data_IF_394870644369
#
_entry.id   IF_394870644369
#
_cell.length_a   1.000
_cell.length_b   1.000
_cell.length_c   1.000
_cell.angle_alpha   90.00
_cell.angle_beta   90.00
_cell.angle_gamma   90.00
#
_symmetry.space_group_name_H-M   'P 1'
#
loop_
_entity.id
_entity.type
_entity.pdbx_description
1 polymer ?
#
# COMPACT_ATOMS: atom_id res chain seq x y z
N UNK A 1 8.75 -13.60 -3.47
CA UNK A 1 9.27 -13.34 -4.71
C UNK A 1 9.80 -12.14 -5.13
N UNK A 2 9.90 -11.15 -4.06
CA UNK A 2 10.68 -9.96 -4.36
C UNK A 2 12.12 -9.66 -4.71
N UNK A 3 12.43 -10.79 -3.96
CA UNK A 3 14.03 -11.08 -3.82
C UNK A 3 14.68 -11.72 -4.91
N UNK A 4 13.84 -12.21 -5.67
CA UNK A 4 14.21 -13.09 -6.77
C UNK A 4 14.20 -12.04 -8.11
N UNK A 5 13.29 -10.71 -7.62
CA UNK A 5 13.33 -10.06 -8.92
C UNK A 5 14.74 -8.76 -8.82
N UNK A 6 15.02 -8.62 -7.22
CA UNK A 6 16.39 -7.77 -6.75
C UNK A 6 17.44 -8.21 -7.21
N UNK A 7 17.58 -9.44 -6.92
CA UNK A 7 18.73 -10.29 -7.67
C UNK A 7 18.77 -10.36 -8.83
N UNK A 8 17.63 -10.41 -9.91
CA UNK A 8 17.49 -10.66 -11.60
C UNK A 8 18.16 -9.54 -12.36
N UNK A 9 17.64 -8.02 -11.34
CA UNK A 9 18.20 -6.65 -11.58
C UNK A 9 19.14 -6.56 -11.40
N UNK A 10 20.06 -6.69 -10.32
CA UNK A 10 21.69 -6.57 -9.96
C UNK A 10 21.93 -7.51 -10.67
N UNK A 11 21.82 -8.78 -11.34
CA UNK A 11 22.07 -9.73 -12.42
C UNK A 11 22.76 -9.08 -13.71
N UNK A 12 21.31 -8.60 -14.18
CA UNK A 12 21.47 -7.59 -15.61
C UNK A 12 22.27 -6.41 -15.57
N UNK A 13 22.28 -5.63 -14.39
CA UNK A 13 22.94 -4.74 -14.70
C UNK A 13 24.42 -4.88 -14.16
N UNK A 14 24.67 -5.97 -13.67
CA UNK A 14 26.29 -6.07 -13.65
C UNK A 14 27.05 -6.64 -15.14
N UNK A 15 26.07 -7.51 -15.72
CA UNK A 15 25.95 -8.20 -16.96
C UNK A 15 25.86 -7.03 -17.84
N UNK A 16 25.07 -5.58 -18.12
CA UNK A 16 25.33 -4.59 -19.05
C UNK A 16 26.74 -4.20 -18.79
N UNK A 17 27.32 -3.80 -17.21
CA UNK A 17 28.54 -2.89 -16.90
C UNK A 17 29.89 -3.93 -17.50
N UNK A 18 29.60 -5.23 -17.11
CA UNK A 18 30.71 -6.06 -18.61
C UNK A 18 30.89 -6.35 -19.32
N UNK A 19 29.79 -6.16 -20.41
CA UNK A 19 29.71 -6.17 -21.87
C UNK A 19 30.41 -4.13 -22.24
N UNK A 20 29.81 -3.37 -21.28
CA UNK A 20 30.26 -2.12 -21.31
C UNK A 20 31.93 -2.03 -21.55
N UNK A 21 32.12 -2.62 -20.77
CA UNK A 21 33.67 -2.76 -20.23
C UNK A 21 34.64 -3.27 -21.12
N UNK A 22 34.08 -4.40 -21.92
CA UNK A 22 34.80 -5.49 -22.87
C UNK A 22 34.57 -4.60 -24.14
N UNK A 23 33.35 -4.13 -24.50
CA UNK A 23 33.44 -3.39 -25.71
C UNK A 23 34.57 -2.01 -25.50
N UNK A 24 34.60 -1.32 -24.35
CA UNK A 24 35.24 -0.26 -24.81
C UNK A 24 36.86 -0.85 -24.39
N UNK A 25 37.31 -1.97 -23.92
CA UNK A 25 38.30 -2.13 -24.28
C UNK A 25 39.21 -2.77 -25.40
N UNK A 26 38.06 -3.17 -26.18
CA UNK A 26 38.29 -3.50 -27.33
C UNK A 26 38.83 -2.33 -28.75
N UNK A 27 38.04 -1.18 -27.71
CA UNK A 27 37.96 -0.01 -28.91
C UNK A 27 39.49 0.80 -28.81
N UNK A 28 39.95 0.47 -27.77
CA UNK A 28 41.51 0.75 -27.26
C UNK A 28 42.39 -0.13 -27.25
N UNK A 29 42.77 -0.80 -28.06
CA UNK A 29 44.25 -1.53 -27.95
C UNK A 29 45.31 -1.15 -29.67
N UNK A 30 45.98 -0.72 -29.30
CA UNK A 30 46.85 -0.03 -29.92
C UNK A 30 47.97 -0.69 -30.41
N UNK A 31 47.37 -1.69 -31.33
CA UNK A 31 48.56 -3.13 -31.71
C UNK A 31 49.89 -2.52 -32.01
N UNK A 32 50.87 -2.97 -31.13
CA UNK A 32 52.39 -2.42 -30.98
C UNK A 32 52.81 -3.94 -32.16
N UNK A 33 53.23 -3.51 -33.57
CA UNK A 33 54.22 -4.21 -33.97
C UNK A 33 55.56 -3.42 -33.33
N UNK A 34 56.58 -4.48 -32.68
CA UNK A 34 57.64 -4.47 -32.25
C UNK A 34 58.81 -6.00 -33.12
N UNK A 35 59.41 -5.69 -34.26
CA UNK A 35 60.65 -6.91 -34.73
C UNK A 35 61.60 -6.32 -35.08
N UNK A 36 62.72 -6.00 -34.54
CA UNK A 36 64.30 -5.99 -34.99
C UNK A 36 64.97 -6.79 -35.66
N UNK A 37 65.30 -6.61 -36.71
CA UNK A 37 66.73 -6.60 -36.66
C UNK A 37 67.83 -6.23 -38.16
N UNK A 38 68.41 -5.47 -38.32
CA UNK A 38 69.61 -5.28 -39.12
C UNK A 38 69.73 -4.73 -40.60
N UNK A 39 70.38 -4.24 -41.18
CA UNK A 39 70.50 -3.06 -42.50
C UNK A 39 71.99 -4.19 -43.43
N UNK A 40 71.60 -3.71 -44.74
CA UNK A 40 72.35 -3.27 -45.71
C UNK A 40 71.38 -3.01 -47.09
N UNK A 41 72.16 -2.09 -48.07
CA UNK A 41 71.26 -1.55 -49.31
C UNK A 41 71.93 -2.45 -50.23
N UNK A 42 72.13 -2.10 -51.60
CA UNK A 42 70.71 -2.44 -52.11
C UNK A 42 70.86 -2.95 -53.98
N UNK A 43 69.17 -3.68 -54.32
CA UNK A 43 69.93 -4.04 -55.60
C UNK A 43 68.54 -4.40 -56.31
N UNK A 44 68.22 -3.95 -57.41
CA UNK A 44 66.61 -4.20 -57.98
C UNK A 44 66.90 -5.06 -59.16
N UNK A 45 65.96 -5.94 -59.78
CA UNK A 45 64.32 -5.76 -59.38
C UNK A 45 63.84 -7.43 -60.25
N UNK A 46 63.25 -8.30 -59.76
CA UNK A 46 61.79 -9.34 -60.86
C UNK A 46 60.76 -9.50 -60.19
N UNK A 47 60.01 -9.32 -61.43
CA UNK A 47 58.32 -9.10 -61.25
C UNK A 47 58.16 -11.02 -60.89
N UNK A 48 57.09 -10.90 -59.68
CA UNK A 48 56.32 -11.76 -59.61
C UNK A 48 54.89 -11.62 -59.44
N UNK A 49 53.87 -11.69 -60.38
CA UNK A 49 52.38 -11.63 -60.28
C UNK A 49 52.05 -12.94 -59.28
N UNK A 50 51.10 -12.70 -58.01
CA UNK A 50 50.66 -13.52 -57.37
C UNK A 50 49.55 -12.67 -57.43
N UNK A 51 48.55 -13.23 -57.87
CA UNK A 51 46.91 -12.95 -57.81
C UNK A 51 46.41 -14.02 -56.58
N UNK A 52 46.12 -12.74 -55.61
CA UNK A 52 44.81 -13.84 -53.91
C UNK A 52 43.75 -13.16 -54.56
N UNK A 53 42.76 -13.99 -55.01
CA UNK A 53 41.66 -13.68 -54.63
C UNK A 53 41.25 -13.07 -53.42
N UNK A 54 40.62 -11.88 -53.76
CA UNK A 54 39.56 -11.14 -52.92
C UNK A 54 38.36 -11.87 -52.62
N UNK A 55 38.18 -12.46 -51.89
CA UNK A 55 36.75 -12.69 -51.14
C UNK A 55 35.56 -11.39 -50.33
N UNK A 56 34.88 -10.64 -50.78
CA UNK A 56 34.51 -9.89 -50.91
C UNK A 56 33.49 -10.31 -49.41
N UNK A 57 33.90 -10.05 -48.36
CA UNK A 57 33.40 -10.60 -47.12
C UNK A 57 32.38 -9.37 -46.80
N UNK A 58 30.64 -9.21 -47.58
CA UNK A 58 30.09 -8.22 -47.06
C UNK A 58 29.36 -7.90 -45.61
N UNK A 59 30.25 -7.14 -44.91
CA UNK A 59 29.71 -6.81 -43.53
C UNK A 59 28.64 -6.45 -43.57
N UNK A 60 27.25 -7.28 -43.48
CA UNK A 60 26.48 -6.87 -42.79
C UNK A 60 26.54 -6.55 -41.16
N UNK A 61 27.19 -5.66 -41.23
CA UNK A 61 27.36 -5.32 -39.73
C UNK A 61 26.30 -4.17 -39.54
N UNK A 62 25.14 -3.84 -40.13
CA UNK A 62 24.21 -2.58 -39.97
C UNK A 62 22.92 -3.13 -39.36
N UNK A 63 22.58 -4.44 -39.22
CA UNK A 63 21.46 -5.07 -38.57
C UNK A 63 21.43 -5.02 -36.45
N UNK A 64 22.49 -5.30 -36.89
CA UNK A 64 22.98 -5.52 -35.21
C UNK A 64 23.13 -4.32 -34.25
N UNK A 65 23.44 -2.31 -34.33
CA UNK A 65 22.97 -1.79 -33.72
C UNK A 65 21.39 -1.49 -33.78
N UNK A 66 20.67 -1.42 -34.70
CA UNK A 66 19.52 -1.60 -35.01
C UNK A 66 18.64 -2.14 -33.59
N UNK A 67 18.94 -3.37 -33.90
CA UNK A 67 18.44 -4.07 -32.96
C UNK A 67 18.96 -3.88 -31.18
N UNK A 68 19.92 -3.59 -31.21
CA UNK A 68 19.68 -2.99 -29.97
C UNK A 68 19.39 -1.65 -29.30
N UNK A 69 19.71 -0.61 -29.69
CA UNK A 69 19.03 0.61 -29.65
C UNK A 69 17.46 0.36 -29.16
N UNK A 70 16.85 -0.79 -30.43
CA UNK A 70 15.56 -1.02 -29.86
C UNK A 70 15.53 -1.42 -28.28
N UNK A 71 16.11 -1.93 -28.22
CA UNK A 71 16.20 -3.00 -26.59
C UNK A 71 16.53 -1.98 -25.65
N UNK A 72 17.26 -0.89 -25.84
CA UNK A 72 17.23 0.35 -24.73
C UNK A 72 16.29 1.04 -24.68
N UNK A 73 15.46 1.34 -26.00
CA UNK A 73 14.55 2.19 -25.76
C UNK A 73 13.16 1.30 -25.35
N UNK A 74 13.30 -0.06 -25.47
CA UNK A 74 12.05 -0.51 -24.78
C UNK A 74 12.51 -0.94 -23.06
N UNK A 75 13.64 -0.61 -22.93
CA UNK A 75 14.12 -1.03 -21.63
C UNK A 75 13.95 0.45 -20.40
N UNK A 76 14.42 1.58 -21.55
CA UNK A 76 14.52 3.24 -21.13
C UNK A 76 12.23 3.01 -21.29
N UNK A 77 11.66 2.55 -21.98
CA UNK A 77 10.12 3.05 -21.77
C UNK A 77 10.06 1.93 -20.45
N UNK A 78 10.16 0.56 -20.30
CA UNK A 78 9.89 -0.29 -18.86
C UNK A 78 10.08 0.73 -17.99
N UNK A 79 11.70 1.22 -17.53
CA UNK A 79 12.10 2.09 -16.50
C UNK A 79 11.60 3.25 -16.36
N UNK A 80 11.15 3.94 -17.15
CA UNK A 80 10.04 5.04 -17.18
C UNK A 80 8.73 4.82 -16.53
N UNK A 81 8.37 3.31 -17.03
CA UNK A 81 6.59 3.15 -16.63
C UNK A 81 6.28 2.28 -14.94
N UNK A 82 7.72 1.94 -14.34
CA UNK A 82 8.16 1.52 -13.29
C UNK A 82 8.13 2.56 -12.75
N UNK A 83 8.58 4.27 -12.56
CA UNK A 83 9.18 5.08 -12.12
C UNK A 83 7.80 6.10 -11.36
N UNK A 84 6.35 5.98 -11.39
CA UNK A 84 5.49 6.24 -10.31
C UNK A 84 6.13 6.05 -9.17
N UNK A 85 6.60 6.99 -8.63
CA UNK A 85 6.95 7.32 -7.46
C UNK A 85 5.76 6.95 -6.41
N UNK A 86 6.24 6.05 -4.89
CA UNK A 86 5.46 6.16 -3.86
C UNK A 86 4.75 7.65 -3.85
N UNK A 87 3.59 7.39 -3.36
CA UNK A 87 2.84 8.73 -3.16
C UNK A 87 3.02 8.98 -1.74
N UNK A 88 3.85 10.54 -1.80
CA UNK A 88 3.99 11.03 -0.10
C UNK A 88 3.55 11.18 0.58
N UNK A 89 3.79 11.32 1.83
CA UNK A 89 3.03 11.48 3.21
C UNK A 89 1.72 11.98 2.83
N UNK A 90 2.21 13.51 1.77
CA UNK A 90 0.94 14.31 2.35
C UNK A 90 -0.44 13.99 1.50
N UNK A 91 0.10 13.41 0.03
CA UNK A 91 -0.86 12.37 -0.09
C UNK A 91 -1.72 11.16 0.46
N UNK A 92 -0.85 10.79 0.96
CA UNK A 92 -0.92 9.42 1.88
C UNK A 92 -2.56 9.72 3.10
N UNK A 93 -2.17 10.77 3.55
CA UNK A 93 -2.93 10.74 5.05
C UNK A 93 -3.84 12.37 4.69
N UNK A 94 -4.23 12.16 3.17
CA UNK A 94 -5.34 13.29 2.83
C UNK A 94 -6.71 12.88 3.46
N UNK A 95 -7.57 14.21 3.88
CA UNK A 95 -8.33 14.16 4.55
C UNK A 95 -9.27 13.88 3.45
N UNK A 96 -10.56 13.36 3.85
CA UNK A 96 -11.67 12.81 3.28
C UNK A 96 -12.46 13.99 3.29
N UNK A 97 -12.46 14.79 2.17
CA UNK A 97 -13.39 15.75 1.33
C UNK A 97 -15.36 15.54 1.59
N UNK A 98 -14.79 14.29 1.05
CA UNK A 98 -16.89 14.21 0.74
C UNK A 98 -17.13 12.78 1.85
N UNK A 99 -17.56 13.06 2.56
CA UNK A 99 -18.05 12.82 3.66
C UNK A 99 -19.36 11.59 3.74
N UNK A 100 -20.21 11.99 2.04
CA UNK A 100 -21.14 11.08 2.32
C UNK A 100 -20.81 9.64 1.48
N UNK A 101 -19.28 9.62 1.13
CA UNK A 101 -19.10 8.09 1.23
C UNK A 101 -18.45 7.37 2.65
N UNK A 102 -18.80 8.27 3.79
CA UNK A 102 -18.35 7.00 5.00
C UNK A 102 -20.53 6.27 5.23
N UNK A 103 -20.84 6.85 4.88
CA UNK A 103 -22.46 6.72 5.86
C UNK A 103 -22.70 5.31 5.06
N UNK A 104 -23.02 3.94 6.29
CA UNK A 104 -23.77 2.47 5.52
C UNK A 104 -22.87 2.10 6.61
N UNK A 105 -22.81 0.58 6.97
CA UNK A 105 -21.92 -0.25 7.41
C UNK A 105 -21.07 -0.66 7.09
N UNK A 106 -19.83 -0.98 8.16
CA UNK A 106 -18.22 -1.34 8.24
C UNK A 106 -18.10 -2.07 9.02
N UNK A 107 -16.87 -3.19 8.24
CA UNK A 107 -16.64 -4.31 9.33
C UNK A 107 -15.12 -3.59 9.94
N UNK A 108 -14.69 -3.25 11.08
CA UNK A 108 -13.42 -2.86 11.31
C UNK A 108 -12.31 -4.02 10.68
N UNK A 109 -11.48 -4.03 10.26
CA UNK A 109 -10.30 -4.91 10.07
C UNK A 109 -9.23 -5.26 10.32
N UNK A 110 -8.31 -3.63 11.14
CA UNK A 110 -7.16 -3.60 11.61
C UNK A 110 -6.79 -2.35 12.05
N UNK A 111 -6.26 -1.93 12.79
CA UNK A 111 -5.98 -0.87 13.47
C UNK A 111 -4.08 -0.71 14.08
N UNK A 112 -3.97 0.45 14.17
CA UNK A 112 -2.46 0.85 14.44
C UNK A 112 -2.43 1.75 15.43
N UNK A 113 -1.21 1.88 15.95
CA UNK A 113 -1.29 3.16 17.21
C UNK A 113 -0.17 3.40 18.03
N UNK A 114 0.22 4.53 18.25
CA UNK A 114 1.48 5.13 19.01
C UNK A 114 1.74 4.45 20.06
N UNK A 115 0.58 3.68 20.33
CA UNK A 115 0.91 3.15 22.47
C UNK A 115 0.26 1.73 22.15
N UNK A 116 1.63 0.89 22.53
CA UNK A 116 1.64 -0.17 22.60
C UNK A 116 0.71 -1.02 23.98
N UNK A 117 0.60 -0.28 24.56
CA UNK A 117 -0.76 -0.06 25.70
C UNK A 117 -1.89 -0.72 25.42
N UNK A 118 -2.19 0.52 24.16
CA UNK A 118 -3.34 0.89 23.84
C UNK A 118 -3.34 -0.67 22.76
N UNK A 119 -2.35 -0.92 21.62
CA UNK A 119 -2.47 -1.93 21.11
C UNK A 119 -3.16 -3.22 21.50
N UNK A 120 -2.43 -3.43 22.53
CA UNK A 120 -2.40 -4.63 23.52
C UNK A 120 -4.02 -4.60 24.52
N UNK A 121 -4.30 -3.34 24.93
CA UNK A 121 -6.01 -3.29 25.07
C UNK A 121 -7.10 -3.53 24.34
N UNK A 122 -6.68 -3.58 22.77
CA UNK A 122 -8.02 -3.71 21.68
C UNK A 122 -7.51 -5.50 21.84
N UNK A 123 -6.60 -6.04 21.53
CA UNK A 123 -6.78 -7.38 21.59
C UNK A 123 -7.50 -8.10 22.36
N UNK A 124 -8.62 -7.46 23.46
CA UNK A 124 -9.78 -8.18 23.70
C UNK A 124 -10.94 -8.17 22.55
N UNK A 125 -10.93 -7.53 22.03
CA UNK A 125 -11.92 -7.21 20.74
C UNK A 125 -11.60 -8.32 19.90
N UNK A 126 -12.66 -9.00 19.79
CA UNK A 126 -12.52 -10.41 18.48
C UNK A 126 -12.85 -9.47 17.37
N UNK A 127 -13.82 -8.96 17.34
CA UNK A 127 -15.03 -8.58 15.95
C UNK A 127 -15.63 -7.40 16.01
N UNK A 128 -15.32 -6.21 15.19
CA UNK A 128 -16.56 -4.86 15.56
C UNK A 128 -16.93 -4.10 14.27
N UNK A 129 -18.04 -4.34 14.03
CA UNK A 129 -18.79 -3.81 12.88
C UNK A 129 -19.61 -2.51 13.38
N UNK A 130 -19.28 -1.25 12.43
CA UNK A 130 -20.09 0.06 12.89
C UNK A 130 -21.10 0.21 12.12
N UNK A 131 -21.92 1.00 11.79
CA UNK A 131 -23.07 1.96 11.23
C UNK A 131 -22.94 3.47 11.72
N UNK A 132 -22.88 4.25 10.14
CA UNK A 132 -22.53 5.11 10.27
C UNK A 132 -24.16 5.93 9.52
N UNK A 133 -25.03 6.95 10.07
CA UNK A 133 -26.34 7.36 9.45
C UNK A 133 -25.75 9.01 9.68
N UNK A 134 -26.67 9.51 8.70
CA UNK A 134 -27.06 10.79 8.67
C UNK A 134 -27.96 11.60 9.67
N UNK A 135 -27.54 12.40 10.11
CA UNK A 135 -28.58 13.68 11.23
C UNK A 135 -29.18 14.53 9.87
N UNK A 136 -30.57 14.56 10.03
CA UNK A 136 -31.14 15.32 8.80
C UNK A 136 -30.81 16.83 9.80
N UNK A 137 -30.57 17.78 8.89
CA UNK A 137 -30.36 19.37 9.03
C UNK A 137 -29.10 18.94 10.25
N UNK A 138 -28.23 18.26 10.21
CA UNK A 138 -26.74 18.20 10.92
C UNK A 138 -25.67 18.31 9.84
N UNK A 139 -24.58 18.84 10.40
CA UNK A 139 -23.11 17.92 9.67
C UNK A 139 -22.62 16.86 11.09
N UNK A 140 -23.45 16.64 11.74
CA UNK A 140 -22.86 15.34 12.81
C UNK A 140 -23.74 14.06 12.08
N UNK A 141 -22.98 13.09 12.37
CA UNK A 141 -23.84 11.60 11.95
C UNK A 141 -24.09 10.63 13.55
N UNK A 142 -24.74 9.70 13.33
CA UNK A 142 -24.98 9.14 14.38
C UNK A 142 -24.41 7.52 14.60
N UNK A 143 -23.48 7.18 14.83
CA UNK A 143 -22.78 5.92 14.72
C UNK A 143 -23.55 5.05 15.68
N UNK A 144 -23.97 3.40 14.82
CA UNK A 144 -24.48 2.39 15.96
C UNK A 144 -23.19 1.62 15.76
N UNK A 145 -22.66 0.78 17.08
CA UNK A 145 -21.47 -0.43 17.00
C UNK A 145 -22.22 -1.13 17.68
N UNK A 146 -21.41 -2.30 17.19
CA UNK A 146 -21.38 -3.67 17.69
C UNK A 146 -19.73 -4.39 17.48
N UNK A 147 -19.79 -4.82 18.61
CA UNK A 147 -18.72 -5.46 19.35
C UNK A 147 -18.52 -6.30 19.71
N UNK A 148 -17.64 -7.75 19.38
CA UNK A 148 -17.42 -8.79 20.29
C UNK A 148 -16.28 -8.57 21.63
N UNK A 149 -16.57 -8.37 22.68
CA UNK A 149 -15.80 -8.33 23.17
C UNK A 149 -15.75 -9.42 24.66
N UNK A 150 -14.60 -10.39 24.14
CA UNK A 150 -14.12 -11.61 25.24
C UNK A 150 -14.88 -12.19 25.13
N UNK A 151 -15.63 -12.78 23.60
CA UNK A 151 -16.72 -13.80 22.94
C UNK A 151 -17.85 -12.99 23.25
N UNK A 152 -18.37 -11.75 23.85
CA UNK A 152 -19.58 -11.25 24.23
C UNK A 152 -20.30 -10.57 23.11
N UNK A 153 -21.44 -10.10 22.68
CA UNK A 153 -21.92 -9.03 21.73
C UNK A 153 -22.21 -7.98 22.62
N UNK A 154 -21.33 -7.28 22.55
CA UNK A 154 -22.40 -5.25 22.96
C UNK A 154 -22.33 -4.27 22.24
N UNK A 155 -23.60 -3.91 22.46
CA UNK A 155 -23.93 -2.98 21.49
C UNK A 155 -24.23 -1.55 22.02
N UNK A 156 -23.97 -0.33 21.39
CA UNK A 156 -24.64 1.10 21.62
C UNK A 156 -24.60 1.62 20.43
N UNK A 157 -25.26 3.05 20.95
CA UNK A 157 -25.28 4.13 20.00
C UNK A 157 -25.34 5.41 20.35
N UNK A 158 -24.59 6.30 19.53
CA UNK A 158 -23.50 7.65 19.82
C UNK A 158 -24.02 8.59 18.66
N UNK A 159 -23.90 10.10 18.82
CA UNK A 159 -24.24 10.96 18.41
C UNK A 159 -22.51 11.62 18.48
N UNK A 160 -21.96 11.69 16.85
CA UNK A 160 -21.03 12.93 17.17
C UNK A 160 -20.77 14.10 17.09
N UNK A 161 -20.32 14.50 17.25
CA UNK A 161 -19.98 16.05 17.48
C UNK A 161 -18.66 17.06 16.56
N UNK A 162 -19.32 17.49 15.23
CA UNK A 162 -18.21 17.82 14.20
C UNK A 162 -17.63 19.42 14.52
N UNK A 163 -16.50 19.55 14.86
CA UNK A 163 -16.36 21.20 14.42
C UNK A 163 -15.00 21.25 13.05
N UNK A 164 -15.53 21.56 12.20
CA UNK A 164 -14.69 21.77 10.87
C UNK A 164 -14.66 20.32 9.93
N UNK A 165 -13.33 20.36 9.80
CA UNK A 165 -12.92 18.77 9.94
C UNK A 165 -13.17 17.74 10.47
N UNK A 166 -12.93 17.99 12.08
CA UNK A 166 -12.31 17.27 12.63
C UNK A 166 -14.49 16.24 13.48
N UNK A 167 -14.00 15.42 14.15
CA UNK A 167 -15.28 14.49 14.74
C UNK A 167 -14.64 13.94 15.70
N UNK A 168 -15.56 14.51 17.06
CA UNK A 168 -15.63 14.15 18.26
C UNK A 168 -16.74 12.86 18.49
N UNK A 169 -16.13 11.96 18.97
CA UNK A 169 -17.16 10.91 19.50
C UNK A 169 -16.31 10.44 21.19
N UNK A 170 -17.69 9.78 21.64
CA UNK A 170 -17.45 9.81 23.13
C UNK A 170 -18.05 8.37 23.09
N UNK A 171 -17.17 7.15 23.43
CA UNK A 171 -17.65 6.14 23.99
C UNK A 171 -17.77 5.93 25.25
N UNK A 172 -18.43 5.07 26.20
CA UNK A 172 -18.44 4.70 27.68
C UNK A 172 -18.54 3.19 27.05
N UNK A 173 -18.07 2.42 27.94
CA UNK A 173 -17.44 1.25 28.41
C UNK A 173 -16.96 1.06 29.73
N UNK A 174 -17.08 0.10 30.87
CA UNK A 174 -17.00 -0.52 32.08
C UNK A 174 -16.79 0.99 32.84
N UNK A 175 -17.72 1.96 32.77
CA UNK A 175 -17.66 3.30 33.45
C UNK A 175 -16.38 4.15 32.94
N UNK A 176 -15.80 3.80 32.08
CA UNK A 176 -14.86 4.78 31.41
C UNK A 176 -15.04 5.45 30.43
N UNK A 177 -14.78 6.67 29.96
CA UNK A 177 -15.43 7.62 29.27
C UNK A 177 -13.99 7.65 28.04
N UNK A 178 -14.37 7.14 27.19
CA UNK A 178 -13.25 7.15 25.66
C UNK A 178 -13.64 8.40 25.23
N UNK A 179 -12.56 9.37 25.34
CA UNK A 179 -13.27 10.63 24.06
C UNK A 179 -12.04 10.24 22.91
N UNK A 180 -12.60 10.45 21.79
CA UNK A 180 -12.11 10.18 20.33
C UNK A 180 -12.04 11.40 19.56
N UNK A 181 -11.15 12.26 19.06
CA UNK A 181 -11.44 13.49 17.75
C UNK A 181 -10.38 13.14 17.24
N UNK A 182 -10.75 12.82 15.60
CA UNK A 182 -10.72 12.53 14.70
C UNK A 182 -11.23 13.17 13.66
N UNK A 183 -10.59 12.45 12.29
CA UNK A 183 -11.32 12.59 11.11
C UNK A 183 -10.77 11.33 10.00
N UNK A 184 -11.61 11.56 8.78
CA UNK A 184 -11.23 10.34 7.96
C UNK A 184 -10.46 10.92 6.99
N UNK A 185 -9.80 9.95 6.20
CA UNK A 185 -8.77 9.90 5.50
C UNK A 185 -9.24 9.31 4.01
N UNK A 186 -8.66 10.11 2.77
CA UNK A 186 -8.87 9.37 1.47
C UNK A 186 -7.96 7.68 1.56
N UNK A 187 -8.82 6.93 1.14
CA UNK A 187 -8.36 5.13 0.63
C UNK A 187 -9.00 4.72 -0.07
N UNK A 188 -9.03 3.14 0.02
CA UNK A 188 -9.99 2.40 -1.42
C UNK A 188 -11.13 2.83 -1.02
N UNK A 189 -12.00 2.54 -2.58
CA UNK A 189 -13.47 2.84 -2.30
C UNK A 189 -14.65 1.94 -1.63
N UNK A 190 -13.82 0.77 -1.15
CA UNK A 190 -14.92 0.15 0.10
C UNK A 190 -13.88 0.00 1.45
N UNK A 191 -13.55 1.12 1.48
CA UNK A 191 -12.89 1.51 3.03
C UNK A 191 -13.41 2.94 3.30
N UNK A 192 -13.83 2.50 4.51
CA UNK A 192 -13.22 3.78 5.22
C UNK A 192 -12.03 3.63 6.24
N UNK A 193 -11.30 5.33 6.07
CA UNK A 193 -10.14 4.86 7.21
C UNK A 193 -10.21 6.23 7.87
N UNK A 194 -9.97 5.97 9.27
CA UNK A 194 -10.39 6.84 10.17
C UNK A 194 -9.23 6.94 11.06
N UNK A 195 -8.58 8.25 11.60
CA UNK A 195 -7.20 8.79 12.47
C UNK A 195 -7.98 9.55 13.62
N UNK A 196 -7.56 9.08 14.78
CA UNK A 196 -8.20 9.74 15.93
C UNK A 196 -7.04 10.18 16.67
N UNK A 197 -7.15 11.50 17.78
CA UNK A 197 -6.44 11.43 19.25
C UNK A 197 -7.64 10.57 19.86
N UNK A 198 -7.23 9.59 20.65
CA UNK A 198 -8.00 9.28 22.38
C UNK A 198 -7.36 9.53 22.94
N UNK A 199 -8.45 9.66 24.11
CA UNK A 199 -7.80 10.04 25.87
C UNK A 199 -8.98 9.23 25.80
N UNK A 200 -8.63 8.73 27.64
CA UNK A 200 -9.57 7.86 28.09
C UNK A 200 -8.81 8.20 30.12
N UNK A 201 -9.63 7.84 30.97
CA UNK A 201 -9.15 7.95 32.34
C UNK A 201 -9.17 6.57 32.95
N UNK A 202 -8.29 5.77 33.20
CA UNK A 202 -8.61 4.44 33.67
C UNK A 202 -7.80 4.42 34.97
N UNK A 203 -8.84 3.79 35.90
CA UNK A 203 -7.63 4.27 37.02
C UNK A 203 -7.19 5.11 37.78
N UNK A 204 -7.49 6.58 37.08
CA UNK A 204 -7.49 7.80 37.36
C UNK A 204 -5.59 7.92 37.14
N UNK A 205 -5.57 7.22 36.02
CA UNK A 205 -4.54 7.62 35.12
C UNK A 205 -5.21 8.24 33.77
N UNK A 206 -4.89 9.76 33.06
CA UNK A 206 -5.11 9.86 31.39
C UNK A 206 -3.84 9.21 31.03
N UNK A 207 -4.69 7.93 29.80
CA UNK A 207 -4.22 7.44 28.69
C UNK A 207 -4.67 8.13 27.67
N UNK A 208 -3.22 8.38 26.76
CA UNK A 208 -3.57 9.12 25.68
C UNK A 208 -3.07 8.31 24.22
N UNK A 209 -3.21 8.41 23.25
CA UNK A 209 -3.08 7.28 22.05
C UNK A 209 -3.22 7.91 20.85
N UNK A 210 -2.57 7.90 19.74
CA UNK A 210 -2.92 8.46 18.33
C UNK A 210 -3.07 6.97 17.21
N UNK A 211 -4.38 6.95 16.75
CA UNK A 211 -4.63 5.51 16.67
C UNK A 211 -5.46 6.00 14.98
N UNK A 212 -5.05 4.76 13.92
CA UNK A 212 -5.92 4.27 12.53
C UNK A 212 -6.16 3.34 12.42
N UNK A 213 -7.19 3.45 12.03
CA UNK A 213 -8.22 2.16 11.96
C UNK A 213 -8.70 2.27 10.77
N UNK A 214 -8.63 1.09 10.30
CA UNK A 214 -9.13 0.41 8.26
C UNK A 214 -10.81 -0.47 8.51
N UNK A 215 -11.52 0.39 8.09
CA UNK A 215 -12.73 -0.83 7.86
C UNK A 215 -13.08 -1.11 6.41
N UNK A 216 -13.58 -1.69 6.51
CA UNK A 216 -13.97 -2.63 4.77
C UNK A 216 -15.65 -3.01 4.81
N UNK A 217 -16.36 -3.01 3.85
CA UNK A 217 -17.16 -3.11 3.64
C UNK A 217 -18.24 -4.63 3.76
N UNK A 218 -17.00 -5.79 3.12
CA UNK A 218 -17.37 -6.49 3.43
C UNK A 218 -16.53 -7.85 4.33
N UNK A 219 -15.28 -7.25 5.32
CA UNK A 219 -14.30 -7.79 6.21
C UNK A 219 -13.13 -8.17 5.28
N UNK A 220 -13.04 -7.60 3.99
CA UNK A 220 -11.53 -8.01 3.01
C UNK A 220 -11.13 -7.30 3.06
N UNK A 221 -10.31 -7.17 2.89
CA UNK A 221 -9.40 -6.10 2.38
C UNK A 221 -7.94 -6.28 1.30
N UNK A 222 -7.57 -5.58 0.32
CA UNK A 222 -6.75 -6.43 -0.67
C UNK A 222 -4.96 -6.26 -0.23
N UNK A 223 -4.68 -6.81 -0.31
CA UNK A 223 -2.82 -6.61 -0.10
C UNK A 223 -2.15 -5.07 -0.35
N UNK A 224 -2.90 -5.06 -1.56
CA UNK A 224 -2.19 -3.40 -2.23
C UNK A 224 -2.73 -2.81 -1.39
N UNK A 225 -4.03 -2.66 -0.85
CA UNK A 225 -4.74 -1.43 0.08
C UNK A 225 -4.33 -1.69 1.47
N UNK A 226 -3.89 -2.87 1.56
CA UNK A 226 -2.86 -3.37 3.48
C UNK A 226 -1.59 -2.53 3.19
N UNK A 227 -0.98 -2.47 2.29
CA UNK A 227 0.37 -1.75 2.30
C UNK A 227 0.22 -0.74 1.92
N UNK A 228 -0.48 -0.01 1.49
CA UNK A 228 -1.28 1.63 1.67
C UNK A 228 -1.69 1.94 2.87
N UNK A 229 -2.49 1.06 3.56
CA UNK A 229 -2.64 1.31 4.77
C UNK A 229 -1.33 1.43 5.97
N UNK A 230 -0.70 0.53 5.75
CA UNK A 230 0.75 0.35 6.73
C UNK A 230 1.38 1.27 6.48
N UNK A 231 1.36 2.12 5.05
CA UNK A 231 2.85 3.67 4.29
C UNK A 231 1.80 4.56 5.43
N UNK A 232 0.49 4.46 5.68
CA UNK A 232 -0.63 5.65 6.04
C UNK A 232 0.10 6.04 8.09
N UNK A 233 -0.28 4.43 8.66
CA UNK A 233 0.07 4.56 9.90
C UNK A 233 1.57 4.48 9.66
N UNK A 234 2.75 4.60 8.91
CA UNK A 234 3.97 5.34 8.82
C UNK A 234 4.28 6.22 8.59
N UNK A 235 3.84 7.19 7.88
CA UNK A 235 3.56 8.48 7.97
C UNK A 235 2.84 9.29 9.32
N UNK A 236 2.10 8.90 9.85
CA UNK A 236 1.73 9.37 11.20
C UNK A 236 2.49 9.12 12.47
N UNK A 237 3.64 8.49 12.47
CA UNK A 237 4.48 7.41 13.34
C UNK A 237 4.13 6.91 14.32
N UNK A 238 3.17 6.01 13.77
CA UNK A 238 2.29 4.72 14.11
C UNK A 238 3.16 4.01 14.58
N UNK A 239 2.94 2.57 15.62
CA UNK A 239 4.06 1.81 16.05
C UNK A 239 3.83 0.40 14.64
N UNK A 240 4.56 0.04 13.73
CA UNK A 240 4.88 -0.57 12.47
C UNK A 240 3.70 -2.06 13.25
N UNK A 241 3.34 -2.49 14.66
CA UNK A 241 2.61 -3.33 15.13
C UNK A 241 0.94 -3.25 14.55
N UNK A 242 0.46 -3.97 13.74
CA UNK A 242 -0.93 -4.10 13.54
C UNK A 242 -1.64 -5.15 14.58
N UNK A 243 -2.62 -4.74 15.03
CA UNK A 243 -3.72 -5.56 15.15
C UNK A 243 -4.78 -5.57 14.63
N UNK A 244 -5.09 -7.06 13.62
CA UNK A 244 -5.83 -7.68 13.60
C UNK A 244 -7.50 -7.86 13.70
N UNK A 245 -8.61 -7.80 13.43
CA UNK A 245 -9.86 -8.76 13.98
C UNK A 245 -10.35 -9.59 13.16
N UNK A 246 -11.09 -10.43 13.18
CA UNK A 246 -11.92 -11.32 12.95
C UNK A 246 -12.89 -10.00 12.20
N UNK A 247 -13.27 -11.19 10.87
CA UNK A 247 -14.00 -10.26 9.79
C UNK A 247 -15.50 -11.65 9.89
N UNK A 248 -15.68 -12.63 10.01
CA UNK A 248 -16.76 -13.43 9.89
C UNK A 248 -17.64 -13.53 10.78
N UNK A 249 -17.09 -13.86 12.02
CA UNK A 249 -17.86 -13.93 13.68
C UNK A 249 -18.33 -12.54 14.05
N UNK A 250 -19.26 -12.31 13.19
CA UNK A 250 -19.53 -10.91 13.64
C UNK A 250 -21.00 -11.06 14.27
N UNK A 251 -21.18 -9.84 15.26
CA UNK A 251 -22.05 -9.92 16.20
C UNK A 251 -23.61 -9.44 15.48
N UNK A 252 -24.85 -10.25 15.21
CA UNK A 252 -25.87 -10.24 14.59
C UNK A 252 -26.56 -8.60 15.07
N UNK A 253 -27.19 -8.03 14.42
CA UNK A 253 -28.15 -7.02 14.78
C UNK A 253 -29.37 -7.77 15.70
N UNK A 254 -29.71 -7.56 17.00
CA UNK A 254 -30.78 -7.60 17.12
C UNK A 254 -31.91 -7.02 16.50
N UNK A 255 -33.03 -8.44 15.98
CA UNK A 255 -34.09 -7.91 15.47
C UNK A 255 -34.95 -8.07 16.50
N UNK A 256 -36.17 -6.69 16.14
CA UNK A 256 -36.93 -6.37 17.06
C UNK A 256 -37.92 -8.10 16.46
N UNK A 257 -38.67 -8.58 17.47
CA UNK A 257 -39.68 -10.18 17.18
C UNK A 257 -40.56 -9.40 16.25
N UNK A 258 -40.51 -9.52 15.21
CA UNK A 258 -41.81 -9.50 14.57
C UNK A 258 -43.30 -10.02 15.00
N UNK A 259 -44.05 -9.12 15.37
CA UNK A 259 -45.34 -9.35 16.19
C UNK A 259 -45.86 -10.07 14.61
N UNK A 260 -45.99 -11.03 14.79
CA UNK A 260 -47.25 -12.21 14.14
C UNK A 260 -48.62 -11.97 14.38
N UNK A 261 -49.38 -10.99 13.30
CA UNK A 261 -51.09 -10.69 13.97
C UNK A 261 -51.49 -11.51 14.16
N UNK A 262 -51.58 -12.57 15.63
CA UNK A 262 -52.58 -13.42 16.06
C UNK A 262 -54.03 -13.22 15.65
N UNK A 263 -53.93 -13.51 14.50
CA UNK A 263 -55.89 -14.27 14.29
C UNK A 263 -56.33 -14.98 14.93
N UNK A 264 -57.27 -14.79 15.43
CA UNK A 264 -58.85 -15.13 16.19
C UNK A 264 -58.77 -14.69 17.51
N UNK A 265 -60.28 -14.39 18.39
CA UNK A 265 -61.26 -14.96 17.49
C UNK A 265 -62.17 -13.65 18.14
N UNK A 266 -63.12 -13.33 17.48
CA UNK A 266 -64.47 -12.97 17.78
C UNK A 266 -65.38 -13.92 18.19
N UNK A 267 -65.94 -13.84 19.72
CA UNK A 267 -66.78 -14.03 20.27
C UNK A 267 -68.35 -13.33 20.66
N UNK A 268 -68.89 -13.41 19.54
CA UNK A 268 -70.40 -12.96 19.72
C UNK A 268 -70.89 -14.11 20.08
N UNK A 269 -72.14 -13.59 21.38
CA UNK A 269 -73.34 -14.48 21.91
C UNK A 269 -73.10 -15.02 23.35
#
# INVERSE_FOLDING_TARGET
MFIILFLKTTCVLVMCFCFLSAYMLNLFSPSKYLGTKKSLNPGPPKRAQLSCPCNRIHLTSIQLPTMFVHFCFALLALSSLTAASDPGCDELIKPLEDRSKIYGQWVLHAGASDSEQNLNAKKIVNSSWIKLATIPDSDEFSLHYMDKIEGKCVCGALNSSTSGNMTKIIFYYNSTTYEHIGHFLETCADCALWVDDAVAEVNGETRKSKNLYIFTKTGKLDGSDLEVFKKQAKCLNLLPDLYFLETTDLCAEEREPTTVPTEGNTEEQ
#
